data_IF_594463487751
#
_entry.id   IF_594463487751
#
_cell.length_a   1.000
_cell.length_b   1.000
_cell.length_c   1.000
_cell.angle_alpha   90.00
_cell.angle_beta   90.00
_cell.angle_gamma   90.00
#
_symmetry.space_group_name_H-M   'P 1'
#
loop_
_entity.id
_entity.type
_entity.pdbx_description
1 polymer ?
#
# COMPACT_ATOMS: atom_id res chain seq x y z
N UNK A 1 -45.86 53.66 41.08
CA UNK A 1 -45.34 52.02 41.83
C UNK A 1 -46.17 51.61 40.56
N UNK A 2 -45.28 50.91 39.53
CA UNK A 2 -45.78 50.30 38.21
C UNK A 2 -44.95 49.05 38.19
N UNK A 3 -45.33 48.22 37.62
CA UNK A 3 -44.82 46.57 37.83
C UNK A 3 -43.71 46.67 37.10
N UNK A 4 -42.62 45.53 37.67
CA UNK A 4 -42.09 44.79 36.46
C UNK A 4 -41.90 43.53 35.84
N UNK A 5 -41.70 44.24 34.18
CA UNK A 5 -42.11 42.66 33.03
C UNK A 5 -41.05 42.19 33.63
N UNK A 6 -41.15 40.75 33.54
CA UNK A 6 -40.08 39.59 33.30
C UNK A 6 -39.91 39.83 31.87
N UNK A 7 -38.34 40.20 31.98
CA UNK A 7 -37.85 39.62 30.28
C UNK A 7 -37.44 37.96 30.19
N UNK A 8 -38.67 37.76 29.37
CA UNK A 8 -38.61 36.68 28.61
C UNK A 8 -37.09 36.30 27.92
N UNK A 9 -35.84 35.63 28.41
CA UNK A 9 -34.65 35.09 27.71
C UNK A 9 -35.42 34.24 26.37
N UNK A 10 -34.77 34.88 25.14
CA UNK A 10 -35.23 33.86 23.81
C UNK A 10 -34.64 32.48 23.67
N UNK A 11 -35.01 31.83 23.68
CA UNK A 11 -34.82 30.51 23.40
C UNK A 11 -33.11 30.11 22.05
N UNK A 12 -32.56 29.42 22.17
CA UNK A 12 -31.37 29.42 21.77
C UNK A 12 -32.00 28.96 20.63
N UNK A 13 -31.72 29.63 18.66
CA UNK A 13 -31.92 28.91 17.49
C UNK A 13 -31.92 27.58 17.07
N UNK A 14 -32.70 26.69 17.21
CA UNK A 14 -32.61 25.50 16.66
C UNK A 14 -31.30 25.64 15.30
N UNK A 15 -30.56 24.74 15.54
CA UNK A 15 -29.59 24.12 14.80
C UNK A 15 -30.34 23.55 12.97
N UNK A 16 -30.44 24.06 11.56
CA UNK A 16 -31.31 23.41 10.51
C UNK A 16 -30.55 22.26 10.75
N UNK A 17 -31.48 21.40 10.62
CA UNK A 17 -31.24 19.97 10.24
C UNK A 17 -30.65 19.60 9.24
N UNK A 18 -29.48 19.28 9.61
CA UNK A 18 -28.29 18.25 9.24
C UNK A 18 -28.73 17.33 7.86
N UNK A 19 -28.83 17.75 6.60
CA UNK A 19 -29.16 17.31 5.30
C UNK A 19 -28.74 15.97 5.29
N UNK A 20 -29.09 14.99 5.21
CA UNK A 20 -28.58 13.76 5.00
C UNK A 20 -28.04 13.15 4.17
N UNK A 21 -28.15 13.92 3.10
CA UNK A 21 -28.12 14.45 1.76
C UNK A 21 -26.63 14.59 1.41
N UNK A 22 -25.87 15.60 2.09
CA UNK A 22 -24.78 16.54 2.22
C UNK A 22 -23.26 15.68 2.67
N UNK A 23 -23.73 14.03 3.09
CA UNK A 23 -22.67 13.16 3.43
C UNK A 23 -22.70 11.56 2.52
N UNK A 24 -23.32 12.10 1.29
CA UNK A 24 -23.33 11.70 -0.20
C UNK A 24 -21.20 11.18 -0.49
N UNK A 25 -20.71 10.57 0.03
CA UNK A 25 -19.03 10.19 -0.73
C UNK A 25 -19.34 10.37 -2.19
N UNK A 26 -18.51 11.22 -2.82
CA UNK A 26 -17.82 11.57 -3.97
C UNK A 26 -18.23 9.96 -4.71
N UNK A 27 -18.83 10.00 -5.84
CA UNK A 27 -19.04 8.72 -6.19
C UNK A 27 -17.60 7.86 -6.47
N UNK A 28 -17.46 6.63 -5.80
CA UNK A 28 -16.42 6.33 -5.65
C UNK A 28 -15.86 5.65 -6.52
N UNK A 29 -14.92 6.51 -7.68
CA UNK A 29 -14.42 6.17 -9.04
C UNK A 29 -14.19 4.95 -9.04
N UNK A 30 -14.74 4.11 -9.90
CA UNK A 30 -15.13 2.52 -10.05
C UNK A 30 -13.65 2.11 -9.77
N UNK A 31 -13.19 0.93 -8.19
CA UNK A 31 -12.06 0.15 -8.09
C UNK A 31 -12.14 -1.01 -8.96
N UNK A 32 -12.99 -0.89 -9.98
CA UNK A 32 -12.79 -1.86 -11.18
C UNK A 32 -11.76 -2.03 -12.44
N UNK A 33 -11.66 -0.07 -12.37
CA UNK A 33 -10.78 0.73 -13.35
C UNK A 33 -9.41 0.23 -13.56
N UNK A 34 -8.47 0.29 -12.18
CA UNK A 34 -7.37 0.27 -12.25
C UNK A 34 -6.76 -0.41 -10.77
N UNK A 35 -7.90 -0.81 -9.74
CA UNK A 35 -7.55 -1.60 -8.32
C UNK A 35 -6.62 -0.73 -7.90
N UNK A 36 -6.11 -1.93 -6.93
CA UNK A 36 -4.57 -0.46 -6.30
C UNK A 36 -4.20 -0.11 -6.42
N UNK A 37 -3.43 0.33 -7.56
CA UNK A 37 -3.17 0.68 -8.16
C UNK A 37 -3.39 2.31 -8.57
N UNK A 38 -2.63 3.45 -9.09
CA UNK A 38 -2.61 4.97 -8.71
C UNK A 38 -3.76 4.93 -10.58
N UNK A 39 -4.23 6.03 -10.41
CA UNK A 39 -4.75 6.26 -11.80
C UNK A 39 -4.19 6.09 -12.82
N UNK A 40 -2.87 6.85 -12.95
CA UNK A 40 -1.94 7.29 -13.62
C UNK A 40 -0.49 6.76 -13.36
N UNK A 41 0.12 6.90 -14.28
CA UNK A 41 1.49 6.12 -13.90
C UNK A 41 2.08 7.48 -12.42
N UNK A 42 3.33 6.78 -11.69
CA UNK A 42 3.22 7.73 -11.13
C UNK A 42 4.87 8.55 -11.46
N UNK A 43 4.80 9.87 -10.26
CA UNK A 43 5.77 11.04 -10.42
C UNK A 43 7.27 10.19 -11.22
N UNK A 44 7.92 10.37 -11.96
CA UNK A 44 9.37 10.12 -11.69
C UNK A 44 10.27 10.81 -11.20
N UNK A 45 9.86 12.56 -11.78
CA UNK A 45 10.80 13.82 -10.85
C UNK A 45 9.82 14.74 -10.66
N UNK A 46 10.06 15.30 -9.49
CA UNK A 46 9.21 16.22 -8.82
C UNK A 46 9.88 17.60 -9.73
N UNK A 47 9.00 18.22 -9.84
CA UNK A 47 9.27 19.44 -10.99
C UNK A 47 9.59 20.93 -9.40
N UNK A 48 10.37 21.68 -9.77
CA UNK A 48 10.76 23.13 -9.10
C UNK A 48 11.46 22.62 -8.05
N UNK A 49 11.18 23.02 -6.83
CA UNK A 49 11.73 23.00 -5.39
C UNK A 49 11.25 21.64 -4.77
N UNK A 50 10.18 20.47 -5.33
CA UNK A 50 10.35 19.62 -4.99
C UNK A 50 11.13 18.58 -5.61
N UNK A 51 12.05 19.12 -6.60
CA UNK A 51 13.08 18.27 -7.33
C UNK A 51 14.31 17.97 -6.03
N UNK A 52 14.27 18.84 -5.16
CA UNK A 52 15.45 18.49 -4.26
C UNK A 52 14.50 17.12 -3.32
N UNK A 53 13.38 17.09 -2.97
CA UNK A 53 13.07 15.98 -1.98
C UNK A 53 12.76 14.55 -3.15
N UNK A 54 13.12 14.34 -4.76
CA UNK A 54 13.54 13.70 -5.16
C UNK A 54 14.67 13.26 -5.17
N UNK A 55 15.96 14.28 -5.17
CA UNK A 55 17.76 13.75 -5.29
C UNK A 55 17.67 13.40 -3.79
N UNK A 56 17.38 13.86 -2.70
CA UNK A 56 17.33 13.71 -1.22
C UNK A 56 17.13 11.91 -0.99
N UNK A 57 15.71 11.71 -1.47
CA UNK A 57 15.21 10.58 -1.45
C UNK A 57 15.82 9.21 -2.10
N UNK A 58 16.89 9.65 -3.09
CA UNK A 58 17.37 9.22 -3.69
C UNK A 58 18.83 8.80 -3.23
N UNK A 59 19.60 9.61 -2.68
CA UNK A 59 21.06 9.63 -2.15
C UNK A 59 20.39 8.69 -0.77
N UNK A 60 19.08 9.28 0.10
CA UNK A 60 18.85 8.48 1.25
C UNK A 60 19.01 6.99 0.98
N UNK A 61 18.17 6.66 0.03
CA UNK A 61 17.73 5.27 -0.68
C UNK A 61 18.83 4.58 -1.17
N UNK A 62 20.14 4.65 -1.46
CA UNK A 62 21.57 4.49 -2.16
C UNK A 62 22.31 4.31 -0.84
N UNK A 63 22.38 5.26 0.25
CA UNK A 63 23.29 5.18 1.44
C UNK A 63 23.50 3.72 1.83
N UNK A 64 25.29 3.98 2.57
CA UNK A 64 25.14 2.58 2.79
C UNK A 64 24.84 2.03 3.91
N UNK A 65 24.44 2.43 4.80
CA UNK A 65 24.20 2.59 6.60
C UNK A 65 23.30 3.76 6.84
N UNK A 66 22.41 3.49 7.30
CA UNK A 66 21.99 4.22 8.02
C UNK A 66 21.69 5.54 9.01
N UNK A 67 23.40 5.72 9.69
CA UNK A 67 23.80 6.86 10.20
C UNK A 67 24.09 8.01 8.88
N UNK A 68 24.66 7.31 7.92
CA UNK A 68 24.69 7.78 6.53
C UNK A 68 23.50 8.98 5.95
N UNK A 69 22.52 7.91 5.67
CA UNK A 69 21.35 8.24 5.46
C UNK A 69 20.91 9.48 6.26
N UNK A 70 20.50 9.49 7.43
CA UNK A 70 20.24 10.07 8.71
C UNK A 70 20.70 11.29 8.55
N UNK A 71 22.29 11.77 8.03
CA UNK A 71 23.22 12.29 7.98
C UNK A 71 22.74 13.25 6.99
N UNK A 72 22.47 12.62 6.07
CA UNK A 72 21.80 13.32 4.53
C UNK A 72 20.84 14.27 4.94
N UNK A 73 19.37 13.60 5.47
CA UNK A 73 18.46 14.31 6.62
C UNK A 73 18.90 15.39 6.92
N UNK A 74 19.55 15.21 7.97
CA UNK A 74 20.17 16.38 8.78
C UNK A 74 20.73 17.50 8.27
N UNK A 75 21.65 17.27 7.18
CA UNK A 75 22.33 18.10 6.41
C UNK A 75 21.32 18.76 5.87
N UNK A 76 20.10 18.36 4.95
CA UNK A 76 18.80 19.36 4.74
C UNK A 76 18.41 19.73 5.60
N UNK A 77 17.91 19.40 6.83
CA UNK A 77 17.58 20.32 7.73
C UNK A 77 18.22 21.60 8.27
N UNK A 78 19.43 21.42 8.36
CA UNK A 78 20.56 22.63 8.76
C UNK A 78 20.32 23.41 7.47
N UNK A 79 20.06 22.98 6.21
CA UNK A 79 20.01 23.88 5.28
C UNK A 79 18.55 24.70 5.04
N UNK A 80 17.97 24.44 5.85
CA UNK A 80 16.54 24.87 5.90
C UNK A 80 15.68 24.24 5.14
N UNK A 81 15.84 23.53 4.02
CA UNK A 81 15.17 22.86 2.86
C UNK A 81 13.82 21.83 3.15
N UNK A 82 14.55 21.89 4.49
CA UNK A 82 12.99 20.57 4.82
C UNK A 82 11.35 21.61 5.43
N UNK A 83 12.36 22.04 6.47
CA UNK A 83 10.96 23.18 6.53
C UNK A 83 10.39 24.27 5.20
N UNK A 84 11.23 24.48 4.38
CA UNK A 84 10.77 25.10 3.28
C UNK A 84 10.05 24.24 2.27
N UNK A 85 10.05 23.01 2.34
CA UNK A 85 9.17 22.26 1.92
C UNK A 85 7.76 22.07 2.62
N UNK A 86 7.91 22.20 3.86
CA UNK A 86 6.47 22.05 4.65
C UNK A 86 5.69 22.55 4.61
N UNK A 87 6.06 24.12 4.18
CA UNK A 87 5.36 25.76 4.11
C UNK A 87 4.58 25.46 2.44
N UNK A 88 4.86 24.01 1.96
CA UNK A 88 4.74 24.45 0.32
C UNK A 88 3.62 23.10 0.32
N UNK A 89 3.36 22.10 1.25
CA UNK A 89 2.91 21.05 1.28
C UNK A 89 1.21 21.13 0.75
N UNK A 90 0.75 22.04 1.35
CA UNK A 90 -1.02 22.55 1.20
C UNK A 90 -1.06 22.83 -0.29
N UNK A 91 -0.08 23.35 -1.14
CA UNK A 91 0.02 23.68 -2.20
C UNK A 91 0.13 22.50 -3.05
N UNK A 92 0.71 21.12 -3.10
CA UNK A 92 0.35 19.81 -3.36
C UNK A 92 -0.84 19.91 -4.25
N UNK A 93 -0.89 19.50 -5.47
CA UNK A 93 -1.40 18.78 -6.11
C UNK A 93 -1.50 17.11 -5.85
N UNK A 94 -2.77 16.24 -5.50
CA UNK A 94 -3.00 15.16 -5.49
C UNK A 94 -1.81 14.13 -5.70
N UNK A 95 -1.78 14.14 -7.26
CA UNK A 95 -0.90 13.60 -7.62
C UNK A 95 0.66 13.88 -7.24
N UNK A 96 0.97 15.01 -6.76
CA UNK A 96 2.03 15.59 -6.34
C UNK A 96 2.49 14.73 -4.46
N UNK A 97 1.12 15.05 -3.95
CA UNK A 97 1.10 14.56 -2.88
C UNK A 97 1.73 13.01 -2.54
N UNK A 98 1.14 12.79 -3.51
CA UNK A 98 1.12 11.14 -3.82
C UNK A 98 2.95 10.84 -4.09
N UNK A 99 2.95 11.70 -4.90
CA UNK A 99 4.67 11.16 -4.95
C UNK A 99 5.51 12.08 -4.22
N UNK A 100 5.37 12.87 -3.23
CA UNK A 100 6.06 13.44 -1.87
C UNK A 100 6.16 12.18 -0.73
N UNK A 101 4.57 11.87 -0.57
CA UNK A 101 4.59 10.46 0.25
C UNK A 101 5.87 9.25 -0.11
N UNK A 102 5.57 8.98 -1.34
CA UNK A 102 6.21 8.04 -1.78
C UNK A 102 8.05 8.38 -1.42
N UNK A 103 8.51 9.63 -1.43
CA UNK A 103 9.89 9.93 -1.03
C UNK A 103 10.17 9.90 0.25
N UNK A 104 9.25 10.64 1.13
CA UNK A 104 9.25 10.74 3.08
C UNK A 104 9.26 9.17 3.02
N UNK A 105 8.30 7.98 2.75
CA UNK A 105 7.65 6.98 2.86
C UNK A 105 9.55 6.16 3.12
N UNK A 106 10.45 6.30 1.55
CA UNK A 106 11.51 5.77 1.43
C UNK A 106 12.61 6.61 2.21
N UNK A 107 12.29 7.69 2.41
CA UNK A 107 13.22 8.57 3.64
C UNK A 107 13.25 8.32 4.92
N UNK A 108 12.49 7.89 5.53
CA UNK A 108 11.94 6.88 6.61
C UNK A 108 12.29 5.84 6.62
N UNK A 109 12.16 5.08 5.69
CA UNK A 109 12.23 3.52 6.05
C UNK A 109 13.63 3.14 5.50
N UNK A 110 14.33 3.80 5.02
CA UNK A 110 16.42 4.03 4.85
C UNK A 110 16.76 3.90 6.46
N UNK A 111 16.08 5.49 6.83
CA UNK A 111 16.61 5.98 7.92
C UNK A 111 16.45 4.83 9.64
N UNK A 112 15.34 3.75 8.86
CA UNK A 112 14.67 2.85 10.09
C UNK A 112 14.11 3.28 11.21
N UNK A 113 13.06 4.60 10.73
CA UNK A 113 11.95 5.43 11.60
C UNK A 113 10.57 5.07 11.02
N UNK A 114 10.72 3.85 10.47
CA UNK A 114 9.09 3.11 9.36
C UNK A 114 8.17 3.15 11.02
N UNK A 115 8.72 2.56 12.16
CA UNK A 115 7.59 2.30 13.28
C UNK A 115 7.60 3.88 13.89
N UNK A 116 7.75 4.93 13.20
CA UNK A 116 7.88 6.24 14.17
C UNK A 116 6.49 6.88 14.12
N UNK A 117 5.33 7.28 15.17
CA UNK A 117 4.53 7.82 14.48
C UNK A 117 5.27 9.67 14.61
N UNK A 118 4.91 10.44 13.42
CA UNK A 118 5.69 11.61 13.33
C UNK A 118 4.85 12.75 14.44
N UNK A 119 3.38 12.68 14.77
CA UNK A 119 3.27 13.64 16.17
C UNK A 119 3.45 13.19 17.23
N UNK A 120 4.21 11.90 17.77
CA UNK A 120 4.51 11.57 18.86
C UNK A 120 5.72 12.18 19.07
N UNK A 121 5.51 12.81 20.55
CA UNK A 121 6.51 13.56 20.92
C UNK A 121 8.06 12.64 21.32
N UNK A 122 8.19 11.20 21.41
CA UNK A 122 8.80 10.69 21.39
C UNK A 122 10.02 10.46 20.29
N UNK A 123 9.53 10.51 19.00
CA UNK A 123 10.25 10.44 17.60
C UNK A 123 10.63 11.60 17.86
N UNK A 124 10.32 12.77 18.51
CA UNK A 124 11.59 13.92 18.23
C UNK A 124 12.87 13.59 18.92
N UNK A 125 13.15 12.29 19.51
CA UNK A 125 14.21 12.08 20.07
C UNK A 125 15.21 11.15 19.37
N UNK A 126 13.92 10.41 18.31
CA UNK A 126 14.60 9.39 17.70
C UNK A 126 15.11 10.38 15.85
N UNK A 127 14.19 10.88 15.41
CA UNK A 127 14.98 11.67 14.01
C UNK A 127 14.69 13.22 14.05
N UNK A 128 14.74 13.62 12.98
CA UNK A 128 15.24 15.45 12.39
C UNK A 128 13.66 15.84 13.15
N UNK A 129 13.79 17.11 13.56
CA UNK A 129 12.13 17.68 13.64
C UNK A 129 11.79 18.00 12.67
N UNK A 130 12.82 18.68 12.20
CA UNK A 130 11.99 19.84 10.61
C UNK A 130 11.30 18.25 9.56
N UNK A 131 12.21 16.93 9.59
CA UNK A 131 11.33 15.38 8.59
C UNK A 131 10.73 15.65 9.43
N UNK A 132 10.27 15.24 10.78
CA UNK A 132 8.91 14.95 11.21
C UNK A 132 7.74 15.85 10.79
N UNK A 133 8.09 17.05 10.71
CA UNK A 133 7.17 17.81 10.38
C UNK A 133 6.81 17.97 9.19
N UNK A 134 7.60 18.01 7.76
CA UNK A 134 7.20 17.45 6.92
C UNK A 134 6.81 16.43 6.16
N UNK A 135 6.86 15.29 6.99
CA UNK A 135 6.06 13.92 6.97
C UNK A 135 4.63 14.10 7.26
N UNK A 136 4.44 14.85 8.86
CA UNK A 136 3.15 14.89 9.70
C UNK A 136 2.27 16.03 8.30
N UNK A 137 2.69 16.58 7.92
CA UNK A 137 1.89 17.71 6.89
C UNK A 137 1.89 16.95 5.30
N UNK A 138 2.64 16.10 4.97
CA UNK A 138 2.27 15.15 3.98
C UNK A 138 1.52 14.23 4.37
N UNK A 139 1.65 13.31 5.16
CA UNK A 139 0.76 12.36 5.78
C UNK A 139 -0.91 13.08 5.63
N UNK A 140 -0.99 14.39 6.51
CA UNK A 140 -2.24 14.79 6.51
C UNK A 140 -2.86 15.29 5.33
N UNK A 141 -1.84 15.64 3.97
CA UNK A 141 -2.48 16.08 2.89
C UNK A 141 -2.56 15.05 2.00
N UNK A 142 -2.25 13.68 2.31
CA UNK A 142 -2.73 12.50 1.80
C UNK A 142 -3.94 12.15 2.25
N UNK A 143 -4.21 11.89 3.59
CA UNK A 143 -5.33 11.94 4.51
C UNK A 143 -4.95 9.90 5.18
N UNK A 144 -3.41 9.84 4.94
CA UNK A 144 -2.74 8.84 5.21
C UNK A 144 -1.78 9.06 5.99
N UNK A 145 -2.00 8.22 7.40
CA UNK A 145 -0.61 8.64 8.43
C UNK A 145 0.29 7.60 8.73
N UNK A 146 -0.23 6.00 8.32
CA UNK A 146 0.65 5.36 8.22
C UNK A 146 1.18 4.52 6.98
N UNK A 147 1.73 5.75 5.91
CA UNK A 147 1.65 5.51 4.86
C UNK A 147 2.90 4.54 4.81
N UNK A 148 4.00 4.67 5.50
CA UNK A 148 5.92 3.98 5.27
C UNK A 148 5.29 2.58 5.67
N UNK A 149 5.28 1.96 4.11
CA UNK A 149 4.66 0.59 4.21
C UNK A 149 5.01 -0.30 2.86
N UNK A 150 4.92 -0.81 2.45
CA UNK A 150 5.00 -1.48 1.23
C UNK A 150 3.92 -1.19 0.21
N UNK A 151 2.60 -1.00 0.42
CA UNK A 151 1.64 -0.48 -0.63
C UNK A 151 2.21 0.38 -1.22
N UNK A 152 2.51 1.26 0.22
CA UNK A 152 2.86 3.21 -0.97
C UNK A 152 4.51 3.21 -1.42
N UNK A 153 5.39 2.22 -0.64
CA UNK A 153 6.46 2.26 -1.63
C UNK A 153 6.34 1.22 -2.97
N UNK A 154 5.42 0.28 -3.17
CA UNK A 154 5.51 -0.53 -4.63
C UNK A 154 4.67 0.57 -5.81
N UNK A 155 3.19 0.38 -5.00
CA UNK A 155 2.04 0.99 -5.95
C UNK A 155 2.57 2.45 -6.12
N UNK A 156 3.66 3.39 -5.66
CA UNK A 156 4.32 4.58 -5.95
C UNK A 156 5.91 4.08 -6.77
N UNK A 157 5.85 3.59 -6.44
CA UNK A 157 7.57 3.45 -7.15
C UNK A 157 7.49 2.91 -8.16
N UNK A 158 6.84 2.89 -9.31
CA UNK A 158 7.84 2.35 -10.51
C UNK A 158 7.33 3.74 -12.04
N UNK A 159 7.93 2.93 -12.77
CA UNK A 159 7.37 3.55 -14.17
C UNK A 159 7.61 2.57 -15.09
N UNK A 160 7.04 2.89 -16.64
CA UNK A 160 7.66 2.04 -17.40
C UNK A 160 8.97 2.49 -18.29
N UNK A 161 9.86 1.78 -18.39
CA UNK A 161 11.18 2.32 -18.67
C UNK A 161 11.29 3.46 -19.93
N UNK A 162 10.74 2.84 -20.96
CA UNK A 162 10.55 3.64 -21.56
C UNK A 162 8.94 4.56 -22.23
N UNK A 163 9.11 5.91 -22.89
CA UNK A 163 7.88 6.11 -22.95
C UNK A 163 6.87 5.16 -23.80
N UNK A 164 5.93 4.52 -23.72
CA UNK A 164 4.70 3.65 -24.02
C UNK A 164 4.19 3.93 -25.33
N UNK A 165 4.27 3.37 -26.59
CA UNK A 165 4.23 3.55 -27.88
C UNK A 165 2.75 3.73 -28.40
N UNK A 166 1.86 3.66 -27.40
CA UNK A 166 0.30 3.49 -27.53
C UNK A 166 0.12 3.60 -26.08
N UNK A 167 -0.80 4.89 -25.43
CA UNK A 167 -2.02 4.72 -24.65
C UNK A 167 -2.51 3.81 -24.28
N UNK A 168 -2.24 2.66 -22.84
CA UNK A 168 -2.30 1.55 -22.18
C UNK A 168 -3.01 1.69 -21.06
N UNK A 169 -4.42 1.38 -21.01
CA UNK A 169 -4.54 1.42 -19.46
C UNK A 169 -3.55 0.88 -18.43
N UNK A 170 -3.55 1.53 -16.76
CA UNK A 170 -2.73 1.64 -16.09
C UNK A 170 -1.96 0.05 -15.83
N UNK A 171 -3.36 -1.17 -15.63
CA UNK A 171 -3.12 -2.03 -15.04
C UNK A 171 -2.43 -2.62 -16.62
N UNK A 172 -2.40 -2.71 -17.77
CA UNK A 172 -2.04 -3.32 -18.85
C UNK A 172 -0.64 -2.79 -18.49
N UNK A 173 -0.19 -1.53 -18.50
CA UNK A 173 1.04 -0.72 -18.42
C UNK A 173 2.04 -1.45 -17.77
N UNK A 174 1.73 -1.40 -16.73
CA UNK A 174 2.31 -2.27 -15.33
C UNK A 174 2.47 -3.92 -15.21
N UNK A 175 1.74 -4.00 -16.36
CA UNK A 175 1.81 -5.85 -16.53
C UNK A 175 2.92 -5.90 -18.05
N UNK A 176 3.14 -5.19 -18.81
CA UNK A 176 3.10 -5.74 -20.12
C UNK A 176 4.97 -4.73 -20.09
N UNK A 177 4.93 -3.67 -19.97
CA UNK A 177 5.83 -3.28 -19.90
C UNK A 177 7.27 -3.13 -19.06
N UNK A 178 8.05 -3.47 -19.57
CA UNK A 178 9.32 -3.26 -18.22
C UNK A 178 9.37 -2.07 -17.86
N UNK A 179 9.68 -2.32 -16.48
CA UNK A 179 9.22 -1.29 -15.14
C UNK A 179 10.69 -0.71 -14.81
N UNK A 180 10.95 0.35 -14.22
CA UNK A 180 11.83 1.12 -13.27
C UNK A 180 11.36 1.33 -11.78
N UNK A 181 11.63 1.73 -10.92
CA UNK A 181 11.60 1.89 -9.89
C UNK A 181 12.06 3.63 -9.96
N UNK A 182 10.92 4.67 -9.43
CA UNK A 182 11.25 5.77 -9.76
C UNK A 182 12.04 6.63 -8.43
N UNK A 183 12.32 6.06 -7.46
CA UNK A 183 13.51 5.88 -6.37
C UNK A 183 13.59 4.84 -6.81
N UNK A 184 15.49 4.84 -6.37
CA UNK A 184 15.92 2.94 -7.17
C UNK A 184 16.48 2.82 -5.12
N UNK A 185 16.68 2.19 -5.19
CA UNK A 185 17.64 1.31 -3.84
C UNK A 185 18.95 0.78 -4.11
N UNK A 186 18.93 0.56 -5.25
CA UNK A 186 20.48 0.46 -6.05
C UNK A 186 21.32 1.80 -6.50
N UNK A 187 22.38 1.42 -6.19
CA UNK A 187 23.29 2.80 -7.03
C UNK A 187 23.02 2.74 -8.38
N UNK A 188 23.08 4.01 -8.99
CA UNK A 188 22.72 3.81 -10.61
C UNK A 188 24.03 3.30 -11.16
N UNK A 189 23.27 2.59 -12.37
CA UNK A 189 24.47 1.79 -13.46
C UNK A 189 24.78 0.21 -12.47
N UNK A 190 24.01 0.10 -11.29
CA UNK A 190 24.56 -1.16 -10.96
C UNK A 190 23.13 -2.01 -11.37
N UNK A 191 22.72 -3.32 -11.42
CA UNK A 191 21.99 -4.03 -11.59
C UNK A 191 20.86 -3.70 -10.31
N UNK A 192 19.14 -4.20 -10.33
CA UNK A 192 18.47 -3.51 -9.72
C UNK A 192 18.49 -4.81 -8.42
N UNK A 193 18.73 -4.11 -6.85
CA UNK A 193 18.68 -5.49 -5.51
C UNK A 193 17.51 -5.75 -5.34
N UNK A 194 17.21 -6.60 -4.39
CA UNK A 194 16.17 -7.46 -3.85
C UNK A 194 14.84 -6.90 -3.56
N UNK A 195 15.27 -5.78 -2.94
CA UNK A 195 14.38 -4.70 -2.51
C UNK A 195 13.70 -4.11 -4.21
N UNK A 196 14.26 -3.07 -4.63
CA UNK A 196 13.65 -3.03 -5.86
C UNK A 196 13.52 -3.60 -6.56
N UNK A 197 13.63 -5.10 -7.10
CA UNK A 197 12.64 -6.22 -7.23
C UNK A 197 11.37 -6.73 -6.90
N UNK A 198 11.59 -6.79 -5.37
CA UNK A 198 10.61 -6.94 -4.56
C UNK A 198 9.02 -5.91 -4.57
N UNK A 199 9.54 -4.56 -4.89
CA UNK A 199 8.62 -3.34 -4.95
C UNK A 199 8.09 -3.62 -6.59
N UNK A 200 8.46 -3.83 -7.88
CA UNK A 200 8.16 -4.14 -8.84
C UNK A 200 7.22 -5.03 -8.58
N UNK A 201 7.85 -6.53 -8.56
CA UNK A 201 7.05 -7.71 -8.35
C UNK A 201 5.68 -7.49 -7.90
N UNK A 202 5.45 -7.06 -6.91
CA UNK A 202 4.45 -6.62 -5.90
C UNK A 202 3.37 -5.76 -7.27
N UNK A 203 4.45 -4.77 -7.44
CA UNK A 203 3.48 -3.87 -8.53
C UNK A 203 2.74 -4.87 -9.76
N UNK A 204 3.45 -5.36 -10.66
CA UNK A 204 2.89 -6.46 -11.37
C UNK A 204 1.93 -7.50 -10.58
N UNK A 205 1.92 -7.65 -9.52
CA UNK A 205 0.99 -8.74 -8.43
C UNK A 205 -0.59 -7.53 -8.55
N UNK A 206 -0.21 -6.42 -8.18
CA UNK A 206 -1.60 -5.60 -8.13
C UNK A 206 -1.98 -5.21 -9.45
N UNK A 207 -1.48 -5.20 -10.37
CA UNK A 207 -1.90 -5.39 -11.78
C UNK A 207 -2.64 -6.63 -12.30
N UNK A 208 -1.83 -7.62 -12.03
CA UNK A 208 -2.69 -8.26 -12.36
C UNK A 208 -4.07 -8.78 -11.07
N UNK A 209 -3.93 -8.35 -10.53
CA UNK A 209 -5.00 -8.17 -9.10
C UNK A 209 -6.04 -7.89 -9.16
N UNK A 210 -5.83 -6.74 -10.28
CA UNK A 210 -7.16 -5.72 -10.60
C UNK A 210 -8.45 -7.37 -11.23
N UNK A 211 -7.88 -8.40 -11.80
CA UNK A 211 -8.70 -9.53 -12.24
C UNK A 211 -9.23 -10.32 -11.10
N UNK A 212 -8.85 -10.32 -10.30
CA UNK A 212 -9.86 -10.93 -8.54
C UNK A 212 -10.22 -10.02 -8.36
N UNK A 213 -10.31 -8.61 -8.23
CA UNK A 213 -11.21 -7.16 -7.59
C UNK A 213 -12.28 -7.53 -8.52
N UNK A 214 -12.49 -7.47 -9.68
CA UNK A 214 -13.87 -7.52 -10.64
C UNK A 214 -14.53 -8.76 -10.03
N UNK A 215 -13.68 -10.27 -9.68
CA UNK A 215 -14.22 -11.53 -9.62
C UNK A 215 -15.00 -10.90 -8.31
N UNK A 216 -14.31 -10.47 -7.17
CA UNK A 216 -14.69 -9.84 -5.99
C UNK A 216 -16.28 -8.81 -6.26
N UNK A 217 -16.12 -7.89 -6.98
CA UNK A 217 -17.33 -7.10 -7.06
C UNK A 217 -18.73 -8.30 -8.04
N UNK A 218 -17.85 -9.17 -8.54
CA UNK A 218 -18.92 -10.16 -8.94
C UNK A 218 -19.38 -11.01 -7.95
N UNK A 219 -18.81 -11.16 -6.89
CA UNK A 219 -19.35 -12.25 -5.83
C UNK A 219 -20.39 -11.51 -4.86
N UNK A 220 -19.79 -10.16 -4.85
CA UNK A 220 -20.39 -9.65 -3.69
C UNK A 220 -21.80 -9.44 -3.90
N UNK A 221 -22.78 -9.65 -2.57
CA UNK A 221 -24.07 -9.73 -2.77
C UNK A 221 -24.62 -10.72 -3.54
N UNK A 222 -24.00 -11.53 -3.47
CA UNK A 222 -24.48 -13.59 -4.22
C UNK A 222 -23.88 -14.60 -2.72
N UNK A 223 -25.05 -15.19 -3.02
CA UNK A 223 -25.14 -16.08 -1.91
C UNK A 223 -25.28 -17.53 -2.95
N UNK A 224 -24.94 -18.62 -1.81
CA UNK A 224 -25.17 -20.05 -2.18
C UNK A 224 -26.35 -20.33 -3.04
N UNK A 225 -26.20 -21.01 -3.63
CA UNK A 225 -27.57 -21.53 -5.02
C UNK A 225 -27.58 -20.49 -6.24
N UNK A 226 -26.89 -19.34 -6.26
CA UNK A 226 -26.64 -18.54 -7.31
C UNK A 226 -25.63 -19.48 -8.63
N UNK A 227 -26.20 -19.78 -9.55
CA UNK A 227 -25.56 -20.46 -10.89
C UNK A 227 -23.81 -19.45 -11.12
N UNK A 228 -23.66 -18.15 -10.55
CA UNK A 228 -22.88 -17.30 -11.54
C UNK A 228 -21.51 -17.51 -10.01
N UNK A 229 -21.84 -18.28 -9.39
CA UNK A 229 -21.53 -18.01 -7.57
C UNK A 229 -19.76 -19.27 -8.43
N UNK A 230 -20.48 -20.38 -8.26
CA UNK A 230 -19.65 -21.63 -9.04
C UNK A 230 -18.51 -21.10 -10.00
N UNK A 231 -19.30 -20.56 -11.08
CA UNK A 231 -18.55 -20.01 -12.33
C UNK A 231 -17.32 -18.97 -11.94
N UNK A 232 -17.77 -18.19 -11.11
CA UNK A 232 -16.89 -16.73 -10.71
C UNK A 232 -15.43 -17.77 -9.41
N UNK A 233 -15.95 -18.29 -8.62
CA UNK A 233 -14.71 -18.82 -7.89
C UNK A 233 -13.90 -19.61 -8.97
N UNK A 234 -14.24 -20.46 -10.05
CA UNK A 234 -13.75 -20.94 -10.57
C UNK A 234 -12.48 -20.08 -11.37
N UNK A 235 -13.07 -19.18 -11.76
CA UNK A 235 -12.44 -17.75 -12.37
C UNK A 235 -11.42 -17.18 -11.53
N UNK A 236 -11.94 -16.97 -10.30
CA UNK A 236 -11.30 -16.92 -9.15
C UNK A 236 -9.96 -17.88 -9.41
N UNK A 237 -10.11 -19.03 -8.90
CA UNK A 237 -8.92 -20.04 -8.81
C UNK A 237 -7.89 -19.82 -10.02
N UNK A 238 -8.66 -19.78 -10.92
CA UNK A 238 -7.52 -19.39 -12.15
C UNK A 238 -6.74 -17.93 -12.31
N UNK A 239 -7.29 -17.04 -11.81
CA UNK A 239 -6.59 -15.83 -11.20
C UNK A 239 -5.53 -15.94 -10.64
N UNK A 240 -5.84 -16.86 -9.42
CA UNK A 240 -4.72 -17.81 -8.29
C UNK A 240 -3.68 -17.93 -8.69
N UNK A 241 -4.10 -19.15 -9.93
CA UNK A 241 -2.57 -19.48 -10.29
C UNK A 241 -1.84 -19.15 -10.87
N UNK A 242 -2.22 -18.24 -11.90
CA UNK A 242 -1.56 -16.97 -12.53
C UNK A 242 -0.96 -16.12 -12.19
N UNK A 243 -1.27 -15.39 -10.68
CA UNK A 243 -0.72 -15.11 -10.15
C UNK A 243 0.65 -15.45 -9.47
N UNK A 244 0.16 -16.92 -8.63
CA UNK A 244 1.57 -17.89 -8.14
C UNK A 244 2.31 -17.91 -9.77
N UNK A 245 2.19 -18.60 -9.99
CA UNK A 245 3.00 -18.92 -11.79
C UNK A 245 3.81 -17.60 -11.74
N UNK A 246 3.16 -16.40 -12.01
CA UNK A 246 3.86 -14.88 -11.95
C UNK A 246 4.82 -14.65 -10.55
N UNK A 247 4.39 -14.47 -9.68
CA UNK A 247 5.33 -15.04 -8.61
C UNK A 247 6.26 -15.86 -8.47
N UNK A 248 6.57 -17.18 -9.00
CA UNK A 248 7.61 -17.91 -9.15
C UNK A 248 8.36 -17.32 -10.35
N UNK A 249 8.12 -16.71 -11.32
CA UNK A 249 9.19 -16.64 -11.98
C UNK A 249 9.85 -15.10 -11.49
N UNK A 250 9.23 -14.07 -11.20
CA UNK A 250 9.91 -13.40 -10.16
C UNK A 250 10.86 -13.10 -9.18
N UNK A 251 10.36 -14.49 -8.22
CA UNK A 251 11.94 -15.31 -7.88
C UNK A 251 12.86 -15.38 -8.42
N UNK A 252 12.86 -16.35 -9.69
CA UNK A 252 14.27 -16.85 -9.75
C UNK A 252 14.87 -15.14 -10.05
N UNK A 253 14.77 -14.17 -10.45
CA UNK A 253 14.94 -13.20 -10.87
C UNK A 253 15.80 -12.44 -8.96
N UNK A 254 15.09 -12.68 -8.59
CA UNK A 254 14.99 -11.76 -7.27
C UNK A 254 16.25 -12.67 -6.74
N UNK A 255 16.36 -14.11 -6.69
CA UNK A 255 17.19 -14.61 -6.03
C UNK A 255 18.80 -14.47 -6.80
N UNK A 256 18.65 -13.79 -8.02
CA UNK A 256 20.14 -13.70 -8.20
C UNK A 256 20.53 -12.29 -8.53
N UNK A 257 19.40 -11.00 -7.99
CA UNK A 257 19.83 -9.97 -7.40
C UNK A 257 21.32 -9.65 -6.49
N UNK A 258 21.95 -8.65 -6.47
CA UNK A 258 23.12 -8.45 -5.72
C UNK A 258 22.39 -7.89 -4.07
N UNK A 259 22.67 -8.80 -3.24
CA UNK A 259 22.69 -8.39 -1.99
C UNK A 259 22.92 -7.02 -1.12
N UNK A 260 22.55 -6.39 -1.09
CA UNK A 260 23.16 -5.24 0.22
C UNK A 260 22.89 -5.55 1.52
N UNK A 261 22.97 -5.77 2.18
CA UNK A 261 22.96 -5.86 3.76
C UNK A 261 21.84 -5.22 4.47
N UNK A 262 21.62 -3.99 4.40
CA UNK A 262 20.82 -2.83 4.34
C UNK A 262 19.13 -2.67 3.79
N UNK A 263 19.57 -3.09 2.46
CA UNK A 263 18.14 -3.44 2.04
C UNK A 263 17.31 -4.71 2.94
N UNK A 264 17.85 -5.32 3.23
CA UNK A 264 16.77 -6.66 4.03
C UNK A 264 16.49 -5.94 5.49
N UNK A 265 17.52 -5.18 6.23
CA UNK A 265 17.18 -4.66 7.06
C UNK A 265 15.75 -4.03 7.23
N UNK A 266 15.35 -3.00 6.42
CA UNK A 266 14.39 -2.16 6.24
C UNK A 266 13.48 -3.80 5.50
N UNK A 267 13.43 -4.31 5.07
CA UNK A 267 12.18 -5.23 4.83
C UNK A 267 12.03 -5.95 6.21
N UNK A 268 13.59 -6.52 7.09
CA UNK A 268 12.76 -7.12 8.74
C UNK A 268 11.76 -6.16 9.35
N UNK A 269 12.36 -4.54 9.45
CA UNK A 269 11.77 -4.08 10.09
C UNK A 269 9.98 -3.58 9.33
N UNK A 270 9.60 -3.68 8.21
CA UNK A 270 8.58 -3.63 7.61
C UNK A 270 7.50 -5.06 8.04
N UNK A 271 8.32 -5.77 8.06
CA UNK A 271 7.72 -7.44 8.48
C UNK A 271 7.20 -7.32 10.23
N UNK A 272 8.26 -6.60 10.55
CA UNK A 272 7.59 -6.47 12.07
C UNK A 272 6.57 -5.68 12.60
N UNK A 273 6.00 -4.99 11.34
CA UNK A 273 4.99 -3.73 11.76
C UNK A 273 4.12 -4.48 10.70
N UNK A 274 4.11 -4.92 10.11
CA UNK A 274 2.93 -6.12 9.44
C UNK A 274 3.01 -5.19 8.08
N UNK A 275 4.04 -4.29 7.58
CA UNK A 275 3.65 -3.19 6.32
C UNK A 275 4.12 -4.06 5.12
N UNK A 276 3.86 -5.27 5.20
CA UNK A 276 4.74 -6.02 3.61
C UNK A 276 3.02 -6.31 3.00
N UNK A 277 2.19 -6.56 3.69
CA UNK A 277 0.76 -7.31 2.92
C UNK A 277 0.31 -6.43 1.56
N UNK A 278 0.67 -6.77 0.35
CA UNK A 278 -0.09 -6.09 -0.83
C UNK A 278 -1.47 -6.43 -0.36
N UNK A 279 -2.40 -5.08 -0.64
CA UNK A 279 -3.80 -4.96 -0.68
C UNK A 279 -4.57 -5.95 -1.62
N UNK A 280 -4.30 -6.51 -2.58
CA UNK A 280 -4.78 -7.73 -3.62
C UNK A 280 -5.52 -9.01 -2.57
N UNK A 281 -4.22 -9.36 -1.57
CA UNK A 281 -4.46 -10.02 -0.41
C UNK A 281 -5.58 -9.66 0.40
N UNK A 282 -5.38 -8.94 0.61
CA UNK A 282 -6.58 -8.01 1.92
C UNK A 282 -7.67 -8.17 0.59
N UNK A 283 -7.98 -8.22 -0.35
CA UNK A 283 -9.08 -8.44 -1.11
C UNK A 283 -9.48 -9.58 -0.98
N UNK A 284 -8.91 -10.87 -1.50
CA UNK A 284 -9.02 -11.93 -1.62
C UNK A 284 -9.23 -12.42 -0.03
N UNK A 285 -9.07 -12.13 0.81
CA UNK A 285 -9.19 -12.55 2.20
C UNK A 285 -10.53 -11.76 2.36
N UNK A 286 -10.88 -10.79 1.96
CA UNK A 286 -12.63 -10.11 2.11
C UNK A 286 -13.29 -11.00 1.65
N UNK A 287 -13.32 -11.64 0.20
CA UNK A 287 -13.95 -12.77 -0.36
C UNK A 287 -14.14 -13.70 0.19
N UNK A 288 -12.88 -14.66 0.69
CA UNK A 288 -12.75 -16.32 1.16
C UNK A 288 -12.50 -16.29 2.25
N UNK A 289 -12.37 -14.88 2.72
CA UNK A 289 -12.76 -15.93 4.83
C UNK A 289 -11.46 -16.10 5.28
N UNK A 290 -10.12 -16.03 4.38
CA UNK A 290 -9.34 -16.74 5.09
C UNK A 290 -8.12 -15.71 6.02
N UNK A 291 -8.67 -14.37 6.18
CA UNK A 291 -8.29 -13.69 7.12
C UNK A 291 -8.86 -14.04 8.39
N UNK A 292 -8.14 -14.42 9.93
CA UNK A 292 -8.66 -14.24 10.64
C UNK A 292 -9.50 -15.04 11.65
N UNK A 293 -9.35 -16.15 12.25
CA UNK A 293 -9.55 -16.41 13.88
C UNK A 293 -8.48 -16.83 14.11
N UNK A 294 -7.81 -15.98 15.07
CA UNK A 294 -7.28 -16.44 16.67
C UNK A 294 -8.09 -15.62 17.65
N UNK A 295 -8.37 -16.24 18.19
CA UNK A 295 -9.36 -15.45 19.29
C UNK A 295 -8.22 -14.23 19.95
N UNK A 296 -8.84 -13.02 20.05
CA UNK A 296 -8.01 -11.94 20.33
C UNK A 296 -7.32 -10.88 19.34
N UNK A 297 -7.65 -11.69 18.18
CA UNK A 297 -6.66 -10.68 16.69
C UNK A 297 -7.06 -9.84 16.01
N UNK A 298 -6.71 -8.46 16.42
CA UNK A 298 -7.12 -7.18 15.48
C UNK A 298 -6.25 -7.04 14.03
N UNK A 299 -6.01 -8.51 13.68
CA UNK A 299 -5.04 -8.45 12.45
C UNK A 299 -5.38 -7.63 10.90
N UNK A 300 -6.67 -8.03 10.91
CA UNK A 300 -6.72 -7.40 9.77
C UNK A 300 -7.41 -5.86 9.75
N UNK A 301 -7.80 -5.07 11.12
CA UNK A 301 -7.74 -3.97 10.87
C UNK A 301 -6.27 -3.03 11.23
N UNK A 302 -5.67 -4.44 11.94
CA UNK A 302 -4.15 -3.53 12.04
C UNK A 302 -2.98 -3.99 10.23
N UNK A 303 -3.94 -4.74 9.75
CA UNK A 303 -2.87 -4.65 8.27
C UNK A 303 -3.31 -3.48 7.31
N UNK A 304 -4.65 -3.45 7.49
CA UNK A 304 -5.68 -2.40 6.78
C UNK A 304 -4.92 -0.74 7.16
N UNK A 305 -4.34 -0.11 8.35
CA UNK A 305 -4.01 0.91 8.59
C UNK A 305 -2.80 1.48 7.62
N UNK A 306 -2.05 0.79 7.25
CA UNK A 306 -1.06 1.07 5.96
C UNK A 306 -1.57 1.38 4.45
N UNK A 307 -2.81 1.08 4.61
CA UNK A 307 -3.62 1.30 3.35
C UNK A 307 -4.55 2.86 3.42
N UNK A 308 -4.77 3.65 2.67
CA UNK A 308 -5.52 5.27 2.12
C UNK A 308 -7.09 4.75 2.59
N UNK A 309 -7.49 5.62 3.52
CA UNK A 309 -8.80 5.43 4.29
C UNK A 309 -9.46 5.03 3.12
N UNK A 310 -9.57 5.42 1.65
CA UNK A 310 -10.58 4.82 0.69
C UNK A 310 -10.58 3.49 0.29
N UNK A 311 -8.92 3.20 0.40
CA UNK A 311 -9.05 1.57 0.07
C UNK A 311 -9.55 0.92 1.38
N UNK A 312 -9.06 0.81 2.59
CA UNK A 312 -9.92 0.63 3.74
C UNK A 312 -11.63 0.44 3.85
N UNK A 313 -11.75 1.60 3.53
CA UNK A 313 -13.18 1.54 3.51
C UNK A 313 -14.41 0.78 2.50
N UNK A 314 -13.55 0.64 1.07
CA UNK A 314 -13.77 -0.39 0.34
C UNK A 314 -13.68 -1.65 0.55
N UNK A 315 -12.40 -2.07 1.40
CA UNK A 315 -12.46 -3.78 1.74
C UNK A 315 -13.23 -3.98 2.93
N UNK A 316 -13.48 -3.23 3.91
CA UNK A 316 -15.03 -3.00 4.79
C UNK A 316 -15.96 -3.43 4.02
N UNK A 317 -16.20 -2.94 3.55
CA UNK A 317 -17.74 -3.16 2.22
C UNK A 317 -17.73 -4.60 1.61
N UNK A 318 -16.16 -4.23 1.30
CA UNK A 318 -16.31 -6.04 0.06
C UNK A 318 -16.49 -6.89 1.22
N UNK A 319 -16.19 -7.18 2.81
CA UNK A 319 -16.06 -7.88 3.53
C UNK A 319 -17.44 -8.16 4.19
N UNK A 320 -18.42 -7.10 4.21
CA UNK A 320 -19.79 -7.29 4.26
C UNK A 320 -20.56 -7.88 3.11
N UNK A 321 -20.41 -7.26 1.71
CA UNK A 321 -20.87 -8.23 0.71
C UNK A 321 -20.53 -9.24 -0.10
N UNK A 322 -19.44 -10.06 0.61
CA UNK A 322 -19.04 -11.11 0.58
C UNK A 322 -19.26 -12.16 1.63
N UNK A 323 -20.06 -11.68 3.04
CA UNK A 323 -20.57 -12.45 3.71
C UNK A 323 -21.23 -13.79 3.10
N UNK A 324 -21.83 -13.58 2.45
CA UNK A 324 -22.84 -15.12 1.95
C UNK A 324 -22.22 -15.77 1.35
N UNK A 325 -21.32 -15.46 0.63
CA UNK A 325 -20.29 -16.40 -0.08
C UNK A 325 -19.68 -17.51 0.70
N UNK A 326 -19.00 -16.76 2.18
CA UNK A 326 -18.14 -17.33 2.78
C UNK A 326 -19.45 -18.36 3.71
N UNK A 327 -20.42 -18.61 3.65
CA UNK A 327 -21.26 -19.87 4.13
C UNK A 327 -20.60 -21.20 3.47
N UNK A 328 -20.46 -21.09 2.20
CA UNK A 328 -19.98 -22.01 1.96
C UNK A 328 -18.94 -23.00 2.19
N UNK A 329 -17.83 -21.99 3.02
CA UNK A 329 -17.19 -22.96 4.19
C UNK A 329 -17.76 -24.19 4.90
N UNK A 330 -18.74 -23.89 5.53
CA UNK A 330 -20.02 -24.72 6.15
C UNK A 330 -21.24 -25.36 5.79
N UNK A 331 -20.65 -25.34 4.33
CA UNK A 331 -21.94 -26.58 3.31
C UNK A 331 -21.65 -27.27 2.88
N UNK A 332 -22.04 -28.52 2.70
CA UNK A 332 -21.71 -29.69 1.64
C UNK A 332 -21.78 -29.24 -0.10
N UNK A 333 -21.50 -30.25 -1.08
CA UNK A 333 -21.94 -30.25 -2.23
C UNK A 333 -20.78 -29.36 -2.79
N UNK A 334 -20.98 -28.90 -4.69
CA UNK A 334 -20.00 -28.92 -5.58
C UNK A 334 -19.89 -27.33 -5.58
N UNK A 335 -20.37 -26.41 -5.33
CA UNK A 335 -19.97 -25.03 -4.81
C UNK A 335 -18.75 -24.96 -3.58
N UNK A 336 -19.18 -25.54 -2.47
CA UNK A 336 -18.71 -25.62 -1.63
C UNK A 336 -17.25 -26.09 -1.58
N UNK A 337 -17.34 -27.00 -2.55
CA UNK A 337 -15.84 -27.78 -3.21
C UNK A 337 -15.18 -26.85 -3.80
N UNK A 338 -15.46 -26.01 -4.60
CA UNK A 338 -14.65 -24.94 -5.29
C UNK A 338 -14.65 -23.99 -4.46
N UNK A 339 -15.36 -23.48 -3.23
CA UNK A 339 -14.37 -22.46 -2.71
C UNK A 339 -14.32 -23.28 -1.75
N UNK A 340 -13.24 -24.28 -1.20
CA UNK A 340 -12.76 -25.06 -0.42
C UNK A 340 -11.22 -24.45 -1.17
N UNK A 341 -11.41 -25.41 -2.34
CA UNK A 341 -10.07 -25.26 -3.41
C UNK A 341 -9.50 -23.53 -3.88
N UNK A 342 -10.86 -22.36 -4.00
CA UNK A 342 -10.17 -21.12 -3.68
C UNK A 342 -9.48 -20.73 -2.69
N UNK A 343 -10.06 -21.25 -1.26
CA UNK A 343 -9.12 -20.47 -0.28
C UNK A 343 -7.78 -21.56 -0.45
N UNK A 344 -7.28 -22.52 -0.78
CA UNK A 344 -6.39 -23.21 -0.25
C UNK A 344 -5.65 -22.69 -1.51
N UNK A 345 -5.87 -22.76 -2.61
CA UNK A 345 -5.39 -21.76 -3.89
C UNK A 345 -4.53 -19.93 -3.71
N UNK A 346 -5.26 -19.21 -2.91
CA UNK A 346 -5.09 -18.51 -1.83
C UNK A 346 -3.91 -18.45 -1.01
N UNK A 347 -4.33 -19.45 0.00
CA UNK A 347 -3.44 -19.94 0.81
C UNK A 347 -1.79 -20.10 0.27
N UNK A 348 -1.85 -20.92 -0.68
CA UNK A 348 -0.79 -21.55 -1.74
C UNK A 348 -0.08 -20.04 -2.41
N UNK A 349 -0.88 -19.48 -3.05
CA UNK A 349 -0.29 -17.91 -3.49
C UNK A 349 0.14 -17.20 -2.37
N UNK A 350 -0.19 -16.98 -1.24
CA UNK A 350 -0.04 -16.55 0.12
C UNK A 350 1.62 -16.61 0.26
N UNK A 351 1.69 -18.13 0.47
CA UNK A 351 2.65 -18.87 0.90
C UNK A 351 3.99 -18.22 0.03
N UNK A 352 3.90 -18.56 -1.13
CA UNK A 352 4.28 -18.06 -2.87
C UNK A 352 5.11 -16.55 -2.21
N UNK A 353 4.00 -15.62 -2.17
CA UNK A 353 4.48 -14.36 -1.97
C UNK A 353 5.44 -14.08 -0.63
N UNK A 354 5.53 -14.58 0.42
CA UNK A 354 5.99 -14.89 1.92
C UNK A 354 7.44 -15.10 1.52
N UNK A 355 7.43 -16.32 0.44
CA UNK A 355 8.54 -16.77 0.33
C UNK A 355 9.62 -15.66 -0.40
N UNK A 356 8.88 -15.32 -1.14
CA UNK A 356 9.90 -14.22 -1.90
C UNK A 356 10.24 -12.72 -1.18
N UNK A 357 9.23 -12.99 -0.31
CA UNK A 357 9.38 -11.33 0.81
C UNK A 357 10.50 -12.11 1.45
N UNK A 358 11.08 -12.95 2.11
CA UNK A 358 11.68 -13.83 3.00
C UNK A 358 12.80 -14.00 2.19
N UNK A 359 12.80 -14.12 0.65
CA UNK A 359 13.78 -14.32 -0.25
C UNK A 359 14.43 -13.04 -0.29
N UNK A 360 14.20 -11.69 -0.48
CA UNK A 360 14.32 -10.39 -0.47
C UNK A 360 14.56 -9.75 0.49
N UNK A 361 14.55 -10.29 1.93
CA UNK A 361 15.20 -10.21 3.24
C UNK A 361 16.53 -10.90 3.80
N UNK A 362 16.73 -11.50 3.06
CA UNK A 362 17.90 -12.43 3.17
C UNK A 362 19.25 -11.72 3.32
N UNK A 363 19.87 -11.62 4.70
CA UNK A 363 20.87 -11.29 5.03
C UNK A 363 22.35 -11.26 4.16
N UNK A 364 22.69 -10.60 3.54
CA UNK A 364 24.19 -10.84 2.97
C UNK A 364 25.21 -11.79 3.45
N UNK A 365 25.51 -12.90 2.83
CA UNK A 365 26.59 -14.06 2.62
C UNK A 365 25.66 -14.87 3.84
N UNK A 366 24.16 -15.14 3.90
CA UNK A 366 23.38 -16.54 4.39
C UNK A 366 23.29 -17.73 3.21
N UNK A 367 24.15 -18.32 3.79
CA UNK A 367 24.20 -19.73 2.85
C UNK A 367 23.27 -20.18 2.73
N UNK A 368 22.14 -20.88 1.67
CA UNK A 368 20.78 -21.67 1.29
C UNK A 368 21.49 -22.57 2.53
N UNK A 369 21.11 -23.16 3.35
CA UNK A 369 20.78 -24.62 4.23
C UNK A 369 19.67 -24.79 3.70
N UNK A 370 19.97 -25.47 2.79
CA UNK A 370 19.14 -26.41 1.96
C UNK A 370 17.85 -26.90 2.62
N UNK A 371 16.71 -27.04 2.90
CA UNK A 371 15.65 -27.02 3.53
C UNK A 371 14.89 -28.63 2.33
N UNK A 372 15.84 -29.84 2.89
CA UNK A 372 15.14 -31.30 2.05
C UNK A 372 13.95 -31.20 2.14
#
# INVERSE_FOLDING_TARGET
>A
MAPTALTTFPAPSAEPPADPAADIPEPISDPQAHGFLPARPPVRTMAGTWGWLSELAGAVATAPDRDTARALVAHGARQGDLTALRQRVSRLSPRNADAASLRVAVIAAACGWSALDPLAPVSRRAADPAFLDLWSAVAHRVGHQQFVALPTLALLNWSPERKPRRALPIDQLARTEPLVPVVRWSPEGQPLGPLDRLMLATTRLEAHGIWLLRLAGTLAGRGPGDASTATALRRLIRVQHALRAQLQSEAAELRAAPEPAWQGAVLIELAGLGALEPPVFQAADAVLGTGGRRAGDTGRHQLRRHLPPRHRAWLSALDRHCAPVRTLAHQGGPDAAVFREARESLIALRRTYAGLVRCAARPAGGGLTAVA
#
